data_IF_200587982710
#
_entry.id   IF_200587982710
#
_cell.length_a   1.000
_cell.length_b   1.000
_cell.length_c   1.000
_cell.angle_alpha   90.00
_cell.angle_beta   90.00
_cell.angle_gamma   90.00
#
_symmetry.space_group_name_H-M   'P 1'
#
loop_
_entity.id
_entity.type
_entity.pdbx_description
1 polymer ?
#
# COMPACT_ATOMS: atom_id res chain seq x y z
N UNK A 1 -8.01 -5.18 14.93
CA UNK A 1 -8.86 -4.63 13.57
C UNK A 1 -8.85 -3.12 13.43
N UNK A 2 -9.38 -3.04 12.18
CA UNK A 2 -8.86 -1.28 11.90
C UNK A 2 -10.33 -1.25 11.11
N UNK A 3 -10.71 0.30 11.48
CA UNK A 3 -11.94 0.79 10.38
C UNK A 3 -12.33 0.04 9.70
N UNK A 4 -13.25 -0.01 8.60
CA UNK A 4 -13.27 -1.05 7.63
C UNK A 4 -14.55 -0.58 6.52
N UNK A 5 -13.93 -0.32 5.35
CA UNK A 5 -15.18 0.59 4.69
C UNK A 5 -16.31 -0.26 3.84
N UNK A 6 -16.06 -1.75 4.09
CA UNK A 6 -17.22 -2.68 4.00
C UNK A 6 -18.09 -3.00 5.66
N UNK A 7 -17.14 -3.33 6.45
CA UNK A 7 -17.99 -3.84 7.90
C UNK A 7 -18.34 -2.84 8.92
N UNK A 8 -16.98 -1.20 8.71
CA UNK A 8 -17.54 0.18 9.18
C UNK A 8 -16.32 -0.32 10.24
N UNK A 9 -17.00 0.47 11.67
CA UNK A 9 -15.87 0.32 12.77
C UNK A 9 -16.11 -1.00 13.12
N UNK A 10 -15.43 -1.26 14.59
CA UNK A 10 -14.62 -2.42 15.08
C UNK A 10 -15.63 -3.11 15.26
N UNK A 11 -16.37 -4.65 14.22
CA UNK A 11 -17.35 -5.64 14.33
C UNK A 11 -17.68 -5.74 15.57
N UNK A 12 -17.29 -6.12 16.60
CA UNK A 12 -17.40 -7.06 17.67
C UNK A 12 -17.89 -5.47 18.86
N UNK A 13 -17.54 -4.63 18.56
CA UNK A 13 -17.97 -3.10 19.19
C UNK A 13 -16.90 -3.38 20.32
N UNK A 14 -15.76 -4.22 20.26
CA UNK A 14 -15.24 -3.92 21.38
C UNK A 14 -14.09 -2.74 21.39
N UNK A 15 -13.30 -2.11 21.92
CA UNK A 15 -12.30 -1.00 22.28
C UNK A 15 -10.73 -2.08 21.20
N UNK A 16 -10.71 -0.63 20.10
CA UNK A 16 -9.42 -0.98 19.70
C UNK A 16 -8.02 -1.08 20.30
N UNK A 17 -6.82 -2.13 19.96
CA UNK A 17 -5.79 -2.65 20.67
C UNK A 17 -5.36 -1.48 20.61
N UNK A 18 -4.39 -1.43 21.86
CA UNK A 18 -3.44 -0.13 22.40
C UNK A 18 -2.78 0.16 20.77
N UNK A 19 -1.96 -0.72 20.22
CA UNK A 19 -0.87 -0.57 18.81
C UNK A 19 -1.84 -0.23 18.04
N UNK A 20 -3.14 -0.85 17.72
CA UNK A 20 -3.70 -0.04 17.13
C UNK A 20 -4.32 1.29 16.83
N UNK A 21 -4.65 2.04 17.75
CA UNK A 21 -4.94 3.34 18.45
C UNK A 21 -3.89 4.06 17.90
N UNK A 22 -2.67 3.97 18.38
CA UNK A 22 -1.34 4.52 17.96
C UNK A 22 -0.93 4.70 16.65
N UNK A 23 -1.08 3.38 16.02
CA UNK A 23 -0.43 3.29 14.27
C UNK A 23 -1.85 4.15 13.84
N UNK A 24 -3.45 4.44 14.24
CA UNK A 24 -4.36 5.56 13.40
C UNK A 24 -3.58 6.61 14.10
N UNK A 25 -3.48 7.05 14.99
CA UNK A 25 -3.03 8.37 15.53
C UNK A 25 -1.78 8.83 14.58
N UNK A 26 -0.72 7.59 14.59
CA UNK A 26 0.40 8.14 13.68
C UNK A 26 -0.07 8.31 11.94
N UNK A 27 -0.85 7.48 11.59
CA UNK A 27 -1.18 7.77 10.05
C UNK A 27 -1.99 9.29 10.41
N UNK A 28 -3.17 9.49 11.27
CA UNK A 28 -3.62 11.19 11.38
C UNK A 28 -2.10 11.69 11.73
N UNK A 29 -1.32 12.00 11.96
CA UNK A 29 -0.35 12.85 12.46
C UNK A 29 0.78 13.22 11.05
N UNK A 30 0.96 11.91 10.22
CA UNK A 30 1.56 11.71 9.11
C UNK A 30 1.22 11.61 8.26
N UNK A 31 1.14 12.36 7.33
CA UNK A 31 -0.03 12.01 5.89
C UNK A 31 1.23 11.32 4.64
N UNK A 32 0.95 9.66 5.13
CA UNK A 32 1.93 9.07 4.00
C UNK A 32 1.27 9.15 2.49
N UNK A 33 2.00 8.74 1.79
CA UNK A 33 2.14 8.81 0.41
C UNK A 33 1.66 7.20 -0.38
N UNK A 34 2.82 6.47 0.72
CA UNK A 34 2.77 5.31 0.25
C UNK A 34 3.35 4.46 1.53
N UNK A 35 3.19 3.08 1.60
CA UNK A 35 3.22 2.42 3.21
C UNK A 35 3.05 0.69 2.43
N UNK A 36 4.11 -0.24 2.91
CA UNK A 36 3.97 -1.45 2.97
C UNK A 36 4.14 -1.92 4.39
N UNK A 37 3.48 -2.55 4.58
CA UNK A 37 3.36 -3.62 5.54
C UNK A 37 4.50 -5.05 5.40
N UNK A 38 5.03 -6.12 6.40
CA UNK A 38 5.38 -6.83 5.87
C UNK A 38 5.48 -8.28 6.87
N UNK A 39 4.93 -9.14 6.29
CA UNK A 39 4.06 -10.61 6.95
C UNK A 39 4.85 -11.52 6.31
N UNK A 40 4.41 -12.56 6.62
CA UNK A 40 5.06 -14.20 6.38
C UNK A 40 3.70 -15.28 6.43
N UNK A 41 3.77 -16.26 5.51
CA UNK A 41 2.88 -16.94 5.68
C UNK A 41 2.46 -17.25 4.40
N UNK A 42 3.12 -16.79 3.36
CA UNK A 42 3.21 -17.00 2.13
C UNK A 42 4.40 -16.37 1.09
N UNK A 43 4.31 -16.13 -0.34
CA UNK A 43 5.66 -15.48 -0.95
C UNK A 43 4.74 -14.92 -1.98
N UNK A 44 3.84 -13.43 -1.75
CA UNK A 44 3.60 -12.59 -2.81
C UNK A 44 3.56 -11.44 -2.20
N UNK A 45 3.39 -10.34 -2.92
CA UNK A 45 2.47 -8.65 -2.45
C UNK A 45 1.31 -8.90 -2.96
N UNK A 46 0.09 -8.71 -1.82
CA UNK A 46 -0.96 -8.61 -1.74
C UNK A 46 -1.22 -6.95 -1.93
N UNK A 47 -2.23 -6.54 -2.88
CA UNK A 47 -2.69 -4.96 -3.43
C UNK A 47 -4.32 -4.80 -2.67
N UNK A 48 -4.83 -3.73 -2.56
CA UNK A 48 -5.87 -3.82 -2.49
C UNK A 48 -7.21 -4.17 -3.14
N UNK A 49 -8.29 -4.68 -2.89
CA UNK A 49 -8.97 -4.36 -1.41
C UNK A 49 -9.07 -5.81 -1.01
N UNK A 50 -8.93 -5.45 0.31
CA UNK A 50 -8.79 -7.37 0.86
C UNK A 50 -10.31 -7.36 1.04
N UNK A 51 -10.78 -6.61 1.68
CA UNK A 51 -12.96 -6.88 1.79
C UNK A 51 -13.44 -6.34 0.84
N UNK A 52 -13.30 -6.24 -0.34
CA UNK A 52 -14.04 -6.11 -1.47
C UNK A 52 -13.80 -6.34 -2.73
N UNK A 53 -14.71 -7.38 -3.68
CA UNK A 53 -14.57 -7.88 -4.82
C UNK A 53 -14.51 -6.60 -5.72
N UNK A 54 -14.85 -5.42 -5.64
CA UNK A 54 -15.15 -4.51 -6.31
C UNK A 54 -13.28 -3.74 -6.54
N UNK A 55 -12.82 -3.74 -7.64
CA UNK A 55 -11.65 -2.94 -7.67
C UNK A 55 -11.50 -1.15 -7.40
N UNK A 56 -10.06 -1.41 -6.93
CA UNK A 56 -9.63 0.13 -6.40
C UNK A 56 -9.49 0.95 -7.86
N UNK A 57 -9.83 2.15 -7.91
CA UNK A 57 -9.79 2.95 -8.97
C UNK A 57 -8.46 2.80 -9.63
N UNK A 58 -7.68 2.65 -9.09
CA UNK A 58 -6.16 2.43 -10.11
C UNK A 58 -5.27 0.83 -10.16
N UNK A 59 -6.22 -0.17 -10.17
CA UNK A 59 -6.41 -1.22 -10.52
C UNK A 59 -5.12 -1.63 -11.27
N UNK A 60 -5.22 -0.92 -12.41
CA UNK A 60 -4.19 -1.02 -13.62
C UNK A 60 -2.81 -0.60 -12.46
N UNK A 61 -2.84 0.34 -12.13
CA UNK A 61 -1.35 0.64 -11.45
C UNK A 61 -0.99 -0.45 -10.22
N UNK A 62 -2.12 -0.76 -9.40
CA UNK A 62 -1.69 -2.11 -8.35
C UNK A 62 -1.15 -3.06 -8.80
N UNK A 63 -1.37 -3.20 -10.34
CA UNK A 63 -1.20 -4.88 -10.67
C UNK A 63 0.48 -4.59 -11.57
N UNK A 64 0.36 -3.44 -11.95
CA UNK A 64 1.85 -2.99 -12.34
C UNK A 64 2.51 -2.58 -11.70
N UNK A 65 2.34 -2.12 -10.16
CA UNK A 65 3.42 -2.10 -9.06
C UNK A 65 4.26 -2.77 -8.52
N UNK A 66 2.76 -4.30 -8.30
CA UNK A 66 3.18 -5.66 -7.53
C UNK A 66 3.83 -6.40 -8.66
N UNK A 67 3.57 -6.24 -9.98
CA UNK A 67 4.26 -6.99 -10.79
C UNK A 67 5.51 -6.74 -10.44
N UNK A 68 6.03 -5.41 -10.92
CA UNK A 68 7.33 -5.12 -10.77
C UNK A 68 8.04 -5.44 -9.60
N UNK A 69 7.27 -5.34 -8.31
CA UNK A 69 8.16 -5.57 -7.32
C UNK A 69 8.28 -7.26 -7.17
N UNK A 70 7.41 -7.98 -7.58
CA UNK A 70 7.61 -9.76 -7.70
C UNK A 70 8.74 -10.17 -8.78
N UNK A 71 8.38 -9.32 -9.80
CA UNK A 71 9.24 -9.80 -10.71
C UNK A 71 11.25 -9.40 -10.14
N UNK A 72 11.20 -8.27 -9.46
CA UNK A 72 12.50 -8.21 -9.55
C UNK A 72 12.95 -8.93 -8.16
N UNK A 73 12.06 -9.20 -7.04
CA UNK A 73 12.59 -10.38 -6.36
C UNK A 73 12.57 -11.50 -7.11
N UNK A 74 12.04 -12.14 -7.78
CA UNK A 74 12.53 -13.34 -8.46
C UNK A 74 13.42 -13.31 -8.95
N UNK A 75 13.73 -12.11 -9.60
CA UNK A 75 15.23 -12.44 -10.71
C UNK A 75 16.61 -12.03 -9.47
N UNK A 76 16.05 -11.31 -7.92
CA UNK A 76 17.12 -11.64 -7.57
C UNK A 76 17.50 -13.41 -6.60
N UNK A 77 16.67 -13.82 -6.85
CA UNK A 77 16.49 -14.95 -5.80
C UNK A 77 16.55 -16.36 -6.86
N UNK A 78 16.99 -15.61 -8.09
CA UNK A 78 16.68 -16.97 -9.11
C UNK A 78 17.40 -17.76 -8.99
N UNK A 79 18.79 -17.27 -8.58
CA UNK A 79 20.29 -18.54 -8.43
C UNK A 79 20.10 -19.62 -6.91
N UNK A 80 19.34 -19.10 -6.07
CA UNK A 80 19.37 -19.76 -4.38
C UNK A 80 18.20 -20.22 -4.13
N UNK A 81 16.74 -19.47 -5.11
CA UNK A 81 15.33 -19.86 -4.63
C UNK A 81 14.38 -19.26 -5.97
N UNK A 82 14.57 -20.34 -6.84
CA UNK A 82 13.93 -20.17 -8.01
C UNK A 82 12.39 -20.06 -8.04
N UNK A 83 11.57 -20.28 -6.92
CA UNK A 83 10.40 -20.75 -6.77
C UNK A 83 9.93 -19.15 -5.91
N UNK A 84 10.57 -18.25 -5.80
CA UNK A 84 10.51 -17.26 -4.13
C UNK A 84 9.68 -16.33 -4.95
N UNK A 85 8.52 -15.60 -4.29
CA UNK A 85 8.05 -14.98 -4.71
C UNK A 85 6.81 -15.44 -5.93
N UNK A 86 6.86 -16.78 -5.95
CA UNK A 86 6.11 -17.20 -7.15
C UNK A 86 3.99 -17.58 -6.38
N UNK A 87 4.00 -17.44 -5.34
CA UNK A 87 2.85 -17.73 -5.18
C UNK A 87 1.55 -16.91 -5.82
N UNK A 88 -0.07 -17.61 -5.68
CA UNK A 88 -1.00 -17.60 -6.51
C UNK A 88 -0.65 -16.32 -7.96
N UNK A 89 -1.23 -15.49 -8.29
CA UNK A 89 -0.67 -14.91 -9.64
C UNK A 89 0.78 -14.58 -9.89
N UNK A 90 1.54 -15.48 -9.69
CA UNK A 90 3.02 -15.68 -9.94
C UNK A 90 3.86 -14.49 -8.90
N UNK A 91 2.96 -14.49 -7.79
CA UNK A 91 4.19 -13.54 -6.48
C UNK A 91 3.14 -12.33 -6.82
N UNK A 92 2.03 -12.11 -6.91
CA UNK A 92 0.70 -11.20 -6.58
C UNK A 92 -0.17 -11.42 -6.60
N UNK A 93 -1.77 -10.82 -5.28
CA UNK A 93 -2.56 -11.28 -6.08
C UNK A 93 -3.57 -9.98 -5.33
N UNK A 94 -4.75 -9.39 -6.35
CA UNK A 94 -5.79 -8.59 -5.16
C UNK A 94 -6.36 -9.62 -3.89
N UNK A 95 -6.00 -8.84 -2.39
CA UNK A 95 -6.75 -9.52 -1.71
C UNK A 95 -7.64 -10.20 -1.53
N UNK A 96 -8.97 -9.36 -1.64
CA UNK A 96 -10.11 -10.40 -1.92
C UNK A 96 -10.46 -11.56 -2.97
N UNK A 97 -9.52 -11.43 -4.10
CA UNK A 97 -9.58 -12.83 -4.70
C UNK A 97 -8.63 -13.94 -3.53
N UNK A 98 -8.36 -13.93 -3.13
CA UNK A 98 -6.88 -14.57 -2.42
C UNK A 98 -8.13 -15.07 -1.35
N UNK A 99 -8.07 -14.12 -0.18
CA UNK A 99 -9.27 -14.93 0.79
C UNK A 99 -9.78 -13.13 1.23
N UNK A 100 -11.18 -12.81 1.58
CA UNK A 100 -11.52 -11.70 1.90
C UNK A 100 -11.03 -11.59 3.64
N UNK A 101 -11.06 -10.43 4.03
CA UNK A 101 -10.55 -10.03 5.48
C UNK A 101 -11.14 -8.51 5.69
N UNK A 102 -12.01 -8.53 7.25
CA UNK A 102 -12.36 -6.63 7.26
C UNK A 102 -11.34 -6.84 8.01
N UNK A 103 -10.97 -5.14 8.22
CA UNK A 103 -10.30 -4.46 9.59
C UNK A 103 -8.83 -4.64 9.33
N UNK A 104 -8.64 -4.91 7.98
CA UNK A 104 -7.22 -5.06 7.35
C UNK A 104 -6.58 -3.29 7.84
N UNK A 105 -5.12 -3.34 8.06
CA UNK A 105 -4.72 -2.50 8.08
C UNK A 105 -4.03 -1.67 6.68
N UNK A 106 -4.24 -2.19 4.92
CA UNK A 106 -4.03 -1.79 4.22
C UNK A 106 -5.25 -1.11 3.54
N UNK A 107 -6.14 -1.73 3.26
CA UNK A 107 -7.73 -1.22 3.18
C UNK A 107 -7.73 0.28 4.21
N UNK A 108 -7.62 0.24 5.38
CA UNK A 108 -7.93 1.05 6.33
C UNK A 108 -6.83 2.28 5.79
N UNK A 109 -5.44 1.91 5.23
CA UNK A 109 -4.67 2.98 5.06
C UNK A 109 -4.86 3.90 3.53
N UNK A 110 -5.64 2.47 2.49
CA UNK A 110 -6.00 3.32 1.65
C UNK A 110 -7.39 4.08 1.47
N UNK A 111 -8.38 3.43 2.17
CA UNK A 111 -9.68 4.02 1.97
C UNK A 111 -9.70 5.59 3.19
N UNK A 112 -9.42 5.39 4.03
CA UNK A 112 -9.27 6.59 4.99
C UNK A 112 -8.10 7.80 4.94
N UNK A 113 -7.06 7.48 4.47
CA UNK A 113 -5.91 8.02 4.25
C UNK A 113 -5.00 8.09 3.01
N UNK A 114 -5.98 7.39 1.94
CA UNK A 114 -5.61 7.51 0.42
C UNK A 114 -3.83 6.99 0.78
N UNK A 115 -3.09 6.47 1.47
CA UNK A 115 -1.91 6.01 1.75
C UNK A 115 -1.75 4.86 0.42
N UNK A 116 -1.13 4.63 -0.22
CA UNK A 116 -0.48 3.28 -0.73
C UNK A 116 -0.30 2.70 -0.57
N UNK A 117 -0.93 1.86 0.39
CA UNK A 117 -0.25 0.33 1.35
C UNK A 117 -0.64 -0.93 0.61
N UNK A 118 -0.07 -1.79 0.49
CA UNK A 118 0.35 -3.11 0.10
C UNK A 118 0.47 -3.69 1.69
N UNK A 119 0.40 -5.22 1.65
CA UNK A 119 1.18 -6.61 2.29
C UNK A 119 1.88 -7.25 1.39
N UNK A 120 3.30 -7.19 1.99
CA UNK A 120 4.26 -7.94 1.80
C UNK A 120 4.47 -9.38 2.11
N UNK A 121 3.94 -10.60 1.38
CA UNK A 121 4.03 -11.65 2.40
C UNK A 121 5.67 -12.32 2.11
N UNK A 122 6.66 -12.48 2.86
CA UNK A 122 8.56 -12.25 2.44
C UNK A 122 8.73 -13.97 2.48
N UNK A 123 7.82 -14.93 3.35
CA UNK A 123 8.20 -15.97 3.85
C UNK A 123 7.28 -17.36 3.15
N UNK A 124 7.11 -18.32 2.93
CA UNK A 124 6.04 -19.44 2.97
C UNK A 124 6.06 -19.92 4.66
N UNK A 125 6.41 -19.60 5.18
CA UNK A 125 7.04 -19.66 6.76
C UNK A 125 6.29 -18.34 7.82
N UNK A 126 5.73 -18.14 8.28
CA UNK A 126 5.35 -17.22 9.72
C UNK A 126 5.91 -16.75 9.92
N UNK A 127 6.93 -17.36 10.30
CA UNK A 127 8.30 -17.43 11.57
C UNK A 127 9.71 -17.71 10.79
N UNK A 128 10.32 -17.52 10.21
CA UNK A 128 11.26 -18.23 9.69
C UNK A 128 12.94 -17.95 10.48
N UNK A 129 13.87 -18.85 10.18
CA UNK A 129 15.03 -18.60 11.14
C UNK A 129 15.57 -17.54 11.05
N UNK A 130 16.38 -16.92 12.22
CA UNK A 130 17.07 -15.88 11.76
C UNK A 130 18.24 -16.35 10.89
N UNK A 131 18.55 -17.52 10.54
CA UNK A 131 19.88 -17.31 9.18
C UNK A 131 19.10 -17.43 8.23
N UNK A 132 17.81 -17.10 7.89
CA UNK A 132 17.18 -17.06 6.20
C UNK A 132 16.90 -15.49 5.95
N UNK A 133 16.82 -14.80 7.42
CA UNK A 133 16.41 -13.46 7.23
C UNK A 133 17.76 -12.23 6.52
N UNK A 134 18.51 -12.99 6.17
CA UNK A 134 19.63 -12.05 5.28
C UNK A 134 19.58 -12.72 3.59
N UNK A 135 18.86 -13.54 3.64
CA UNK A 135 18.61 -14.07 2.47
C UNK A 135 17.11 -13.45 1.84
N UNK A 136 16.57 -13.22 2.63
CA UNK A 136 15.38 -12.22 2.08
C UNK A 136 15.49 -10.89 2.36
N UNK A 137 16.23 -10.12 2.84
CA UNK A 137 16.68 -8.93 2.22
C UNK A 137 17.05 -8.83 1.17
N UNK A 138 18.24 -9.97 1.00
CA UNK A 138 19.10 -10.12 -0.63
C UNK A 138 17.93 -10.09 -1.96
N UNK A 139 16.80 -11.12 -1.56
CA UNK A 139 15.73 -11.20 -2.77
C UNK A 139 15.04 -9.93 -2.70
N UNK A 140 14.80 -8.97 -1.51
CA UNK A 140 13.72 -7.94 -1.58
C UNK A 140 14.16 -6.61 -1.57
N UNK A 141 15.38 -5.97 -0.98
CA UNK A 141 15.89 -4.85 -1.16
C UNK A 141 15.85 -4.17 -2.58
N UNK A 142 15.86 -4.40 -3.80
CA UNK A 142 15.60 -3.63 -5.01
C UNK A 142 14.09 -3.73 -5.11
N UNK A 143 13.28 -4.80 -4.81
CA UNK A 143 12.06 -4.23 -4.69
C UNK A 143 11.57 -3.39 -4.11
N UNK A 144 11.71 -3.33 -2.81
CA UNK A 144 11.42 -2.14 -1.77
C UNK A 144 11.96 -0.79 -2.28
N UNK A 145 12.87 -0.60 -2.52
CA UNK A 145 12.95 0.56 -3.57
C UNK A 145 12.65 1.08 -4.83
N UNK A 146 12.20 -0.25 -5.72
CA UNK A 146 11.35 0.63 -6.87
C UNK A 146 10.11 0.90 -6.53
N UNK A 147 9.39 -0.16 -5.15
CA UNK A 147 8.23 0.40 -4.81
C UNK A 147 8.34 1.59 -4.35
N UNK A 148 9.37 2.16 -3.19
CA UNK A 148 9.53 3.16 -2.56
C UNK A 148 9.36 4.35 -3.79
N UNK A 149 10.26 4.22 -4.69
CA UNK A 149 10.34 5.23 -5.97
C UNK A 149 9.05 5.65 -6.77
N UNK A 150 7.77 4.67 -6.39
CA UNK A 150 6.77 4.75 -7.54
C UNK A 150 6.33 6.20 -6.77
N UNK A 151 6.59 7.04 -5.55
CA UNK A 151 6.20 7.75 -5.07
C UNK A 151 6.42 8.91 -5.37
N UNK A 152 7.68 8.80 -6.17
CA UNK A 152 8.14 10.13 -6.84
C UNK A 152 7.52 10.08 -9.20
N UNK A 153 6.41 9.41 -8.89
CA UNK A 153 5.68 8.98 -10.08
C UNK A 153 4.20 9.44 -10.02
N UNK A 154 3.44 9.74 -11.28
CA UNK A 154 2.38 9.97 -11.06
C UNK A 154 1.85 11.28 -11.59
N UNK A 155 0.75 12.26 -10.57
CA UNK A 155 0.76 13.24 -10.92
C UNK A 155 1.17 14.01 -10.12
N UNK A 156 2.03 15.20 -9.20
CA UNK A 156 2.96 15.55 -8.28
C UNK A 156 3.07 17.11 -8.14
N UNK A 157 2.83 17.81 -7.39
CA UNK A 157 3.13 19.18 -7.83
C UNK A 157 2.88 20.10 -6.28
N UNK A 158 2.98 21.40 -6.46
CA UNK A 158 2.77 22.08 -4.98
C UNK A 158 1.52 23.24 -5.58
N UNK A 159 -0.03 23.36 -4.39
CA UNK A 159 -0.48 24.14 -5.03
C UNK A 159 -0.37 25.40 -3.95
N UNK A 160 -0.47 26.32 -4.28
CA UNK A 160 -0.14 27.96 -3.93
C UNK A 160 -1.14 29.20 -4.28
N UNK A 161 -1.40 29.93 -3.63
CA UNK A 161 -2.51 30.85 -3.58
C UNK A 161 -1.98 31.91 -4.98
N UNK A 162 -2.87 32.11 -6.00
CA UNK A 162 -1.97 33.05 -7.00
C UNK A 162 -1.07 34.34 -6.63
N UNK A 163 -1.99 34.85 -5.97
CA UNK A 163 -1.48 36.60 -5.43
C UNK A 163 -0.58 36.90 -4.02
N UNK A 164 -0.89 35.85 -3.13
CA UNK A 164 0.28 35.67 -1.95
C UNK A 164 1.62 34.71 -2.23
N UNK A 165 1.19 33.73 -3.17
CA UNK A 165 1.70 32.66 -3.51
C UNK A 165 2.54 31.89 -2.08
N UNK A 166 1.36 32.01 -0.43
CA UNK A 166 1.20 31.11 0.47
C UNK A 166 0.78 29.43 -0.20
N UNK A 167 1.40 28.89 0.44
CA UNK A 167 0.48 27.36 0.44
C UNK A 167 -0.79 26.88 0.97
N UNK A 168 -1.83 26.40 -0.17
CA UNK A 168 -3.37 25.86 0.17
C UNK A 168 -3.29 24.89 0.26
N UNK A 169 -3.93 24.61 1.24
CA UNK A 169 -5.02 23.01 1.10
C UNK A 169 -6.10 22.94 0.19
N UNK A 170 -5.98 21.69 -0.84
CA UNK A 170 -6.74 21.52 -2.27
C UNK A 170 -6.78 19.95 -2.43
N UNK A 171 -8.48 20.00 -2.33
CA UNK A 171 -8.44 18.68 -3.33
C UNK A 171 -8.23 18.69 -4.43
N UNK A 172 -7.15 17.77 -4.94
CA UNK A 172 -6.59 16.86 -6.47
C UNK A 172 -7.54 15.89 -6.81
N UNK A 173 -8.10 16.09 -7.86
CA UNK A 173 -9.14 14.83 -8.18
C UNK A 173 -8.52 14.65 -9.71
N UNK A 174 -8.77 13.61 -9.99
CA UNK A 174 -8.77 12.94 -11.88
C UNK A 174 -10.07 12.94 -12.39
N UNK A 175 -10.42 13.94 -13.06
CA UNK A 175 -11.55 13.71 -13.40
C UNK A 175 -12.27 12.36 -14.19
N UNK A 176 -13.38 12.11 -14.31
CA UNK A 176 -13.64 10.71 -14.69
C UNK A 176 -12.84 9.45 -14.39
N UNK A 177 -12.58 9.78 -13.42
CA UNK A 177 -11.62 8.25 -12.65
C UNK A 177 -11.23 8.00 -11.78
N UNK A 178 -11.16 9.58 -10.88
CA UNK A 178 -10.72 9.28 -9.07
C UNK A 178 -12.76 8.59 -8.54
N UNK A 179 -12.34 7.95 -7.39
CA UNK A 179 -13.51 7.70 -6.56
C UNK A 179 -12.90 8.71 -5.07
N UNK A 180 -13.73 8.47 -4.28
CA UNK A 180 -13.24 9.08 -3.06
C UNK A 180 -12.59 8.85 -2.13
N UNK A 181 -12.36 7.74 -2.22
CA UNK A 181 -10.86 7.00 -1.33
C UNK A 181 -9.63 7.41 -2.36
N UNK A 182 -9.79 7.76 -3.57
CA UNK A 182 -8.24 8.26 -4.16
C UNK A 182 -7.73 9.64 -4.86
N UNK A 183 -8.77 10.40 -4.14
CA UNK A 183 -8.45 11.57 -4.27
C UNK A 183 -7.44 12.04 -3.44
N UNK A 184 -6.41 13.31 -3.75
CA UNK A 184 -5.76 13.13 -2.22
C UNK A 184 -5.54 14.79 -2.34
N UNK A 185 -4.92 15.60 -1.21
CA UNK A 185 -5.31 16.90 -1.16
C UNK A 185 -3.62 16.88 -0.97
N UNK A 186 -3.24 18.40 -0.89
CA UNK A 186 -2.43 19.03 -0.81
C UNK A 186 -1.79 19.90 0.79
N UNK A 187 -0.84 19.02 0.95
CA UNK A 187 -0.11 19.03 2.52
C UNK A 187 0.52 20.68 2.69
N UNK A 188 0.38 21.27 4.20
CA UNK A 188 0.34 22.24 4.68
C UNK A 188 1.82 21.39 5.15
N UNK A 189 2.59 22.64 5.87
CA UNK A 189 2.93 24.05 5.01
C UNK A 189 3.38 24.43 3.46
N UNK A 190 3.61 23.25 2.97
CA UNK A 190 4.44 23.19 1.21
C UNK A 190 3.26 23.55 0.16
N UNK A 191 1.91 22.62 0.32
CA UNK A 191 1.34 22.97 -0.74
C UNK A 191 1.19 21.90 -1.24
N UNK A 192 2.50 20.86 -1.10
CA UNK A 192 2.81 19.40 -1.95
C UNK A 192 1.49 18.87 -2.11
N UNK A 193 1.54 17.67 -2.94
CA UNK A 193 0.78 16.72 -3.18
C UNK A 193 1.31 15.58 -4.06
N UNK A 194 0.96 13.85 -3.45
CA UNK A 194 1.59 13.35 -4.29
C UNK A 194 0.53 11.85 -4.86
N UNK A 195 0.09 12.34 -5.78
CA UNK A 195 -0.99 11.11 -6.28
C UNK A 195 -0.26 10.12 -7.72
N UNK A 196 0.24 9.16 -6.94
CA UNK A 196 0.24 7.51 -7.83
C UNK A 196 -0.39 7.46 -8.72
N UNK A 197 0.33 7.38 -9.81
CA UNK A 197 -1.19 6.81 -10.60
C UNK A 197 -0.24 5.85 -12.57
N UNK A 198 -0.92 4.96 -12.72
CA UNK A 198 -0.51 4.73 -14.13
C UNK A 198 -0.65 5.88 -15.06
N UNK A 199 0.30 5.73 -16.13
CA UNK A 199 0.10 6.81 -17.05
C UNK A 199 -0.31 6.03 -18.52
#
# INVERSE_FOLDING_TARGET
>A
NYPDPVDGAHPDNEAYALETQWFMQFAEDYQFTMAAHYHGGAELMNYPWDNNYERHADDAWWQMVSREYADLAQNAAQSTDPYYMTDEENGITNGADWYRIGGGRQDYMNYYHQCREVTIECSSVKCPSASQLPSFWDYNYNSIFAYMNQALYGIHGTVKDAETKEAVHATIKILNHDMDYSIVESQLPYGDFHRPIKA
#
